data_IF_705919166715
#
_entry.id   IF_705919166715
#
_cell.length_a   1.000
_cell.length_b   1.000
_cell.length_c   1.000
_cell.angle_alpha   90.00
_cell.angle_beta   90.00
_cell.angle_gamma   90.00
#
_symmetry.space_group_name_H-M   'P 1'
#
loop_
_entity.id
_entity.type
_entity.pdbx_description
1 polymer ?
#
# COMPACT_ATOMS: atom_id res chain seq x y z
N UNK A 1 10.76 21.02 -47.33
CA UNK A 1 10.13 22.38 -46.97
C UNK A 1 9.50 21.28 -46.25
N UNK A 2 9.55 21.34 -44.93
CA UNK A 2 8.73 20.77 -43.92
C UNK A 2 7.37 20.93 -43.39
N UNK A 3 6.69 21.29 -44.36
CA UNK A 3 5.11 21.34 -43.87
C UNK A 3 4.69 20.57 -44.10
N UNK A 4 4.37 19.12 -42.62
CA UNK A 4 3.28 18.61 -42.74
C UNK A 4 3.05 17.88 -41.46
N UNK A 5 3.45 18.69 -40.30
CA UNK A 5 3.32 18.44 -39.23
C UNK A 5 2.74 19.70 -38.36
N UNK A 6 1.11 19.77 -38.89
CA UNK A 6 0.18 20.59 -38.21
C UNK A 6 -0.27 19.92 -37.10
N UNK A 7 0.22 20.44 -35.99
CA UNK A 7 -0.42 20.16 -34.60
C UNK A 7 -2.41 20.03 -34.77
N UNK A 8 -2.24 18.48 -35.01
CA UNK A 8 -4.19 18.31 -34.96
C UNK A 8 -5.06 19.41 -33.86
N UNK A 9 -5.35 20.07 -34.22
CA UNK A 9 -6.04 20.89 -33.22
C UNK A 9 -7.11 20.53 -32.69
N UNK A 10 -7.96 19.10 -33.08
CA UNK A 10 -8.69 17.94 -32.36
C UNK A 10 -8.13 17.10 -31.54
N UNK A 11 -6.54 17.44 -30.83
CA UNK A 11 -5.92 16.36 -30.07
C UNK A 11 -6.04 17.44 -29.01
N UNK A 12 -6.64 18.84 -28.76
CA UNK A 12 -6.20 19.77 -27.57
C UNK A 12 -7.67 20.39 -26.92
N UNK A 13 -8.57 19.18 -27.40
CA UNK A 13 -10.23 19.80 -26.36
C UNK A 13 -10.01 18.46 -25.60
N UNK A 14 -10.50 18.43 -23.94
CA UNK A 14 -10.22 17.46 -22.85
C UNK A 14 -11.73 16.66 -23.63
N UNK A 15 -11.38 15.44 -24.01
CA UNK A 15 -13.15 14.74 -24.09
C UNK A 15 -14.26 15.26 -22.90
N UNK A 16 -13.77 15.71 -21.81
CA UNK A 16 -14.74 16.36 -20.85
C UNK A 16 -15.80 17.24 -20.94
N UNK A 17 -14.83 17.75 -22.29
CA UNK A 17 -15.59 18.94 -22.99
C UNK A 17 -16.66 19.03 -24.02
N UNK A 18 -16.63 17.89 -24.37
CA UNK A 18 -17.75 17.45 -24.97
C UNK A 18 -19.11 17.10 -24.04
N UNK A 19 -18.85 16.93 -22.93
CA UNK A 19 -19.83 16.27 -21.93
C UNK A 19 -20.87 17.47 -21.39
N UNK A 20 -21.88 17.42 -21.39
CA UNK A 20 -22.98 18.29 -20.69
C UNK A 20 -22.85 18.57 -18.91
N UNK A 21 -22.43 20.02 -18.79
CA UNK A 21 -21.59 20.45 -17.43
C UNK A 21 -22.04 19.68 -15.95
N UNK A 22 -23.27 19.17 -15.95
CA UNK A 22 -23.35 18.06 -15.23
C UNK A 22 -22.79 16.80 -14.93
N UNK A 23 -22.68 16.06 -16.26
CA UNK A 23 -21.67 14.92 -16.76
C UNK A 23 -20.46 15.07 -16.30
N UNK A 24 -19.49 16.24 -16.97
CA UNK A 24 -18.38 16.66 -17.30
C UNK A 24 -17.59 16.41 -15.62
N UNK A 25 -18.45 17.24 -14.73
CA UNK A 25 -18.26 17.56 -13.31
C UNK A 25 -18.26 15.90 -12.89
N UNK A 26 -19.21 15.22 -12.77
CA UNK A 26 -19.24 13.99 -12.55
C UNK A 26 -18.56 13.56 -12.64
N UNK A 27 -17.96 13.24 -13.86
CA UNK A 27 -17.14 12.71 -14.21
C UNK A 27 -15.21 13.16 -14.23
N UNK A 28 -15.18 13.94 -13.87
CA UNK A 28 -14.33 14.60 -13.27
C UNK A 28 -13.53 14.46 -11.96
N UNK A 29 -14.53 14.15 -10.96
CA UNK A 29 -14.36 13.78 -9.87
C UNK A 29 -13.89 12.38 -9.80
N UNK A 30 -14.25 11.53 -10.66
CA UNK A 30 -13.82 10.10 -10.72
C UNK A 30 -12.48 9.72 -11.75
N UNK A 31 -11.74 11.12 -12.75
CA UNK A 31 -10.46 10.61 -13.13
C UNK A 31 -9.56 10.66 -12.30
N UNK A 32 -8.44 10.14 -12.69
CA UNK A 32 -6.63 10.51 -12.34
C UNK A 32 -6.43 11.63 -13.10
N UNK A 33 -4.95 11.98 -12.57
CA UNK A 33 -4.01 12.48 -12.85
C UNK A 33 -3.82 11.86 -14.51
N UNK A 34 -3.06 12.58 -15.25
CA UNK A 34 -2.05 12.23 -16.00
C UNK A 34 -1.65 11.03 -16.18
N UNK A 35 -1.07 10.06 -15.50
CA UNK A 35 -0.65 8.82 -14.79
C UNK A 35 -1.66 7.99 -14.15
N UNK A 36 -3.34 8.47 -14.64
CA UNK A 36 -4.09 7.42 -14.15
C UNK A 36 -4.83 7.55 -12.67
N UNK A 37 -3.80 8.32 -12.16
CA UNK A 37 -3.95 7.94 -10.20
C UNK A 37 -5.39 9.26 -10.43
N UNK A 38 -6.21 8.25 -9.66
CA UNK A 38 -7.91 9.44 -9.19
C UNK A 38 -7.25 9.85 -7.97
N UNK A 39 -8.15 10.91 -8.27
CA UNK A 39 -7.70 12.16 -6.88
C UNK A 39 -8.87 11.49 -5.74
N UNK A 40 -8.37 11.55 -4.53
CA UNK A 40 -8.05 10.96 -3.10
C UNK A 40 -9.97 11.15 -3.29
N UNK A 41 -10.48 10.68 -2.93
CA UNK A 41 -12.02 10.81 -2.63
C UNK A 41 -12.32 11.02 -1.33
N UNK A 42 -13.59 12.29 -0.86
CA UNK A 42 -14.13 12.06 0.30
C UNK A 42 -13.46 13.40 1.05
N UNK A 43 -14.28 13.85 1.85
CA UNK A 43 -13.93 14.67 3.14
C UNK A 43 -12.81 14.73 4.19
N UNK A 44 -12.07 13.07 3.87
CA UNK A 44 -11.07 12.84 4.60
C UNK A 44 -9.70 11.83 3.81
N UNK A 45 -9.44 12.66 2.64
CA UNK A 45 -8.94 12.17 1.23
C UNK A 45 -7.16 12.37 2.07
N UNK A 46 -7.00 13.01 3.06
CA UNK A 46 -5.38 13.40 3.50
C UNK A 46 -5.31 13.14 4.86
N UNK A 47 -6.37 12.11 5.71
CA UNK A 47 -5.98 12.51 6.92
C UNK A 47 -5.43 10.81 7.88
N UNK A 48 -5.91 9.42 7.58
CA UNK A 48 -5.79 8.73 8.35
C UNK A 48 -5.38 7.05 7.72
N UNK A 49 -3.50 7.26 7.50
CA UNK A 49 -3.21 6.15 7.76
C UNK A 49 -3.63 5.63 9.04
N UNK A 50 -3.93 6.16 10.17
CA UNK A 50 -4.80 6.13 11.52
C UNK A 50 -5.84 5.71 11.20
N UNK A 51 -6.85 4.20 10.97
CA UNK A 51 -7.97 3.59 11.37
C UNK A 51 -7.71 3.34 13.07
N UNK A 52 -8.80 3.85 13.59
CA UNK A 52 -9.36 3.20 14.87
C UNK A 52 -10.18 2.62 15.07
N UNK A 53 -10.49 1.32 15.29
CA UNK A 53 -12.04 0.72 15.21
C UNK A 53 -11.70 -0.49 16.60
N UNK A 54 -12.67 0.05 17.30
CA UNK A 54 -12.99 -0.76 18.75
C UNK A 54 -12.97 -2.65 18.62
N UNK A 55 -11.70 -2.73 19.25
CA UNK A 55 -11.24 -4.50 19.38
C UNK A 55 -10.40 -5.22 18.13
N UNK A 56 -9.78 -3.74 17.33
CA UNK A 56 -8.67 -4.55 16.52
C UNK A 56 -7.64 -3.61 16.98
N UNK A 57 -6.08 -4.26 16.24
CA UNK A 57 -4.76 -3.58 16.61
C UNK A 57 -4.44 -2.62 15.89
N UNK A 58 -5.35 -1.66 15.02
CA UNK A 58 -5.24 -0.87 14.51
C UNK A 58 -4.20 0.23 15.03
N UNK A 59 -3.90 1.04 13.74
CA UNK A 59 -3.08 2.39 13.84
C UNK A 59 -1.89 2.48 13.30
N UNK A 60 -1.07 3.58 13.26
CA UNK A 60 0.37 3.65 12.89
C UNK A 60 1.27 3.35 13.77
N UNK A 61 1.82 1.83 13.47
CA UNK A 61 3.40 1.41 14.30
C UNK A 61 4.70 1.77 13.39
N UNK A 62 5.59 1.95 14.42
CA UNK A 62 7.06 3.17 14.60
C UNK A 62 8.21 1.80 14.35
N UNK A 63 8.88 1.58 14.28
CA UNK A 63 10.25 1.06 14.72
C UNK A 63 11.35 1.47 15.54
N UNK A 64 10.97 2.75 16.29
CA UNK A 64 11.52 3.41 17.55
C UNK A 64 10.20 3.60 18.54
N UNK A 65 10.29 3.35 19.60
CA UNK A 65 9.43 3.47 20.56
C UNK A 65 9.38 5.44 21.12
N UNK A 66 10.53 5.97 20.46
CA UNK A 66 10.11 7.56 20.65
C UNK A 66 9.22 7.93 19.84
N UNK A 67 8.64 8.07 18.97
CA UNK A 67 8.11 8.47 18.17
C UNK A 67 6.91 9.03 18.45
N UNK A 68 6.74 9.96 18.96
CA UNK A 68 5.37 10.87 19.36
C UNK A 68 4.84 11.92 18.45
N UNK A 69 4.51 11.02 17.25
CA UNK A 69 3.59 11.91 16.31
C UNK A 69 3.85 13.36 15.35
N UNK A 70 5.22 14.15 15.98
CA UNK A 70 5.20 15.32 15.82
C UNK A 70 6.36 15.03 14.86
N UNK A 71 7.49 14.79 15.06
CA UNK A 71 8.91 14.88 14.21
C UNK A 71 8.55 14.57 12.16
N UNK A 72 9.33 15.40 11.70
CA UNK A 72 9.52 15.63 10.74
C UNK A 72 9.94 14.49 9.94
N UNK A 73 10.46 13.08 10.51
CA UNK A 73 10.67 11.86 10.40
C UNK A 73 9.65 10.50 10.38
N UNK A 74 8.79 10.46 9.66
CA UNK A 74 7.64 9.76 9.94
C UNK A 74 8.09 8.65 9.30
N UNK A 75 8.69 7.48 10.50
CA UNK A 75 9.21 6.17 9.74
C UNK A 75 8.04 4.81 10.66
N UNK A 76 6.75 4.88 9.59
CA UNK A 76 6.01 4.53 10.27
C UNK A 76 5.06 2.83 9.41
N UNK A 77 4.61 1.88 9.78
CA UNK A 77 4.06 0.95 9.16
C UNK A 77 2.45 1.45 9.77
N UNK A 78 1.95 1.42 8.32
CA UNK A 78 0.00 1.27 8.69
C UNK A 78 -0.59 0.26 7.95
N UNK A 79 -1.59 -0.65 8.10
CA UNK A 79 -2.16 -0.81 6.97
C UNK A 79 -3.18 -0.05 6.74
N UNK A 80 -3.92 0.38 5.81
CA UNK A 80 -5.22 1.39 5.60
C UNK A 80 -5.72 0.89 4.93
N UNK A 81 -7.03 1.39 4.68
CA UNK A 81 -7.67 1.78 3.22
C UNK A 81 -7.00 2.78 2.42
N UNK A 82 -7.08 2.23 1.23
CA UNK A 82 -6.24 3.65 0.40
C UNK A 82 -7.40 4.54 0.22
N UNK A 83 -6.84 5.95 0.12
CA UNK A 83 -7.41 7.37 -0.02
C UNK A 83 -8.26 7.43 -0.87
N UNK A 84 -7.94 6.83 -2.26
CA UNK A 84 -8.91 6.88 -3.43
C UNK A 84 -9.65 5.51 -3.46
N UNK A 85 -9.85 4.76 -3.31
CA UNK A 85 -10.28 3.30 -3.12
C UNK A 85 -11.06 2.60 -1.84
N UNK A 86 -11.70 3.18 -0.92
CA UNK A 86 -11.57 2.52 0.62
C UNK A 86 -11.79 0.94 0.60
N UNK A 87 -11.99 0.62 -0.36
CA UNK A 87 -12.97 -1.21 -0.86
C UNK A 87 -11.32 -1.40 -0.67
N UNK A 88 -9.89 -1.11 -1.31
CA UNK A 88 -8.84 -1.10 -1.51
C UNK A 88 -8.14 -1.06 -0.22
N UNK A 89 -7.09 -2.97 0.22
CA UNK A 89 -6.55 -2.29 1.35
C UNK A 89 -4.85 -2.08 1.03
N UNK A 90 -4.19 -1.48 1.77
CA UNK A 90 -2.70 -1.39 1.47
C UNK A 90 -1.99 -1.61 2.61
N UNK A 91 -0.55 -1.21 2.90
CA UNK A 91 0.25 -1.67 3.34
C UNK A 91 1.30 -0.56 2.81
N UNK A 92 1.56 1.01 4.00
CA UNK A 92 2.08 2.01 3.92
C UNK A 92 3.33 1.23 4.90
N UNK A 93 4.33 1.47 3.77
CA UNK A 93 5.75 0.90 4.38
C UNK A 93 6.92 2.09 4.73
N UNK A 94 6.38 3.05 4.15
CA UNK A 94 7.41 4.25 4.80
C UNK A 94 8.91 3.59 4.45
N UNK A 95 9.50 2.46 3.77
CA UNK A 95 11.12 2.20 3.43
C UNK A 95 11.36 1.35 4.90
N UNK A 96 10.86 0.92 5.62
CA UNK A 96 11.14 0.31 6.93
C UNK A 96 10.93 -1.10 7.27
N UNK A 97 10.06 -2.15 6.05
CA UNK A 97 10.41 -3.57 6.04
C UNK A 97 11.86 -3.78 5.38
N UNK A 98 12.95 -4.65 5.98
CA UNK A 98 14.27 -4.40 5.58
C UNK A 98 14.41 -5.64 4.46
N UNK A 99 13.60 -6.46 5.08
CA UNK A 99 13.27 -7.56 3.85
C UNK A 99 12.58 -7.87 2.62
N UNK A 100 12.11 -6.48 2.10
CA UNK A 100 11.12 -5.77 1.38
C UNK A 100 12.74 -5.12 0.13
N UNK A 101 13.26 -6.16 -0.69
CA UNK A 101 14.35 -5.76 -1.40
C UNK A 101 13.74 -5.63 -2.63
N UNK A 102 14.29 -4.12 -3.35
CA UNK A 102 13.71 -3.62 -4.80
C UNK A 102 13.89 -4.97 -5.58
N UNK A 103 14.37 -5.75 -5.88
CA UNK A 103 14.66 -6.70 -6.59
C UNK A 103 13.05 -7.72 -6.43
N UNK A 104 12.10 -7.76 -5.42
CA UNK A 104 11.33 -8.79 -5.67
C UNK A 104 10.18 -7.32 -5.98
N UNK A 105 10.12 -6.32 -6.35
CA UNK A 105 9.17 -5.71 -7.54
C UNK A 105 9.97 -5.78 -8.85
N UNK A 106 8.32 -6.28 -9.59
CA UNK A 106 8.83 -6.70 -10.78
C UNK A 106 8.31 -5.64 -11.88
N UNK A 107 9.12 -4.46 -11.57
CA UNK A 107 9.29 -2.96 -12.70
C UNK A 107 10.15 -3.76 -14.12
N UNK A 108 9.42 -3.23 -14.68
CA UNK A 108 10.14 -3.04 -16.36
C UNK A 108 12.08 -2.95 -16.03
N UNK A 109 13.17 -3.59 -16.67
CA UNK A 109 14.23 -3.09 -16.56
C UNK A 109 14.39 -1.75 -16.98
N UNK A 110 13.68 -1.24 -17.78
CA UNK A 110 13.93 0.50 -18.03
C UNK A 110 13.68 1.11 -17.12
N UNK A 111 13.18 0.67 -15.65
CA UNK A 111 12.58 1.77 -14.45
C UNK A 111 13.46 1.10 -13.57
N UNK A 112 14.42 1.04 -13.55
CA UNK A 112 15.05 -0.04 -12.12
C UNK A 112 15.76 0.79 -11.59
N UNK A 113 15.64 2.21 -11.43
CA UNK A 113 16.16 3.27 -10.46
C UNK A 113 14.49 3.59 -9.87
N UNK A 114 13.21 3.49 -10.21
CA UNK A 114 11.80 3.00 -9.50
C UNK A 114 11.79 2.39 -8.67
N UNK A 115 12.79 0.69 -8.67
CA UNK A 115 12.30 0.23 -7.70
C UNK A 115 12.20 0.43 -6.39
N UNK A 116 13.82 0.91 -5.76
CA UNK A 116 13.81 1.65 -4.71
C UNK A 116 12.92 2.14 -3.56
N UNK A 117 12.48 3.09 -4.61
CA UNK A 117 11.20 4.35 -4.26
C UNK A 117 9.81 3.28 -3.98
N UNK A 118 9.47 2.43 -5.17
CA UNK A 118 8.32 1.64 -5.00
C UNK A 118 8.23 0.36 -4.15
N UNK A 119 9.80 -0.14 -3.95
CA UNK A 119 9.11 -0.93 -2.20
C UNK A 119 9.65 -0.36 -0.89
N UNK A 120 9.55 1.11 -1.36
CA UNK A 120 9.45 1.87 0.18
C UNK A 120 8.36 2.53 0.42
N UNK A 121 7.46 2.70 -0.38
CA UNK A 121 6.39 3.70 -0.42
C UNK A 121 4.75 2.54 0.06
N UNK A 122 3.49 2.34 -0.88
CA UNK A 122 2.85 1.32 -0.16
C UNK A 122 2.73 0.25 -1.22
N UNK A 123 1.86 -0.63 -0.69
CA UNK A 123 1.43 -1.74 -1.34
C UNK A 123 0.33 -1.63 -1.33
N UNK A 124 -0.24 -2.09 -2.46
CA UNK A 124 -1.87 -3.09 -2.12
C UNK A 124 -2.38 -4.29 -2.66
N UNK A 125 -3.31 -4.79 -2.31
CA UNK A 125 -3.79 -5.82 -1.99
C UNK A 125 -4.82 -6.48 -2.06
N UNK A 126 -6.18 -7.13 -2.74
CA UNK A 126 -7.32 -7.61 -2.43
C UNK A 126 -7.74 -8.26 -1.41
N UNK A 127 -8.87 -7.93 -0.71
CA UNK A 127 -9.55 -8.64 1.02
C UNK A 127 -9.23 -9.95 0.85
N UNK A 128 -9.00 -10.42 1.39
CA UNK A 128 -9.36 -12.26 1.25
C UNK A 128 -9.77 -12.49 2.25
N UNK A 129 -9.77 -14.01 2.65
CA UNK A 129 -10.80 -14.84 4.00
C UNK A 129 -9.66 -15.23 4.87
N UNK A 130 -9.81 -15.13 6.40
CA UNK A 130 -9.59 -16.04 7.62
C UNK A 130 -7.97 -15.32 7.57
N UNK A 131 -7.06 -15.73 7.84
CA UNK A 131 -5.61 -15.34 7.88
C UNK A 131 -4.72 -14.75 6.63
N UNK A 132 -5.38 -15.19 5.79
CA UNK A 132 -5.04 -14.30 4.36
C UNK A 132 -5.48 -13.55 4.03
N UNK A 133 -4.94 -12.53 3.49
CA UNK A 133 -5.20 -10.80 2.96
C UNK A 133 -6.45 -10.39 3.75
N UNK A 134 -5.81 -10.66 5.48
CA UNK A 134 -7.22 -10.42 6.29
C UNK A 134 -7.19 -8.48 6.13
N UNK A 135 -8.32 -8.35 6.05
CA UNK A 135 -8.98 -6.53 6.80
C UNK A 135 -8.78 -6.18 7.85
N UNK A 136 -8.13 -5.33 8.04
CA UNK A 136 -7.48 -4.39 9.35
C UNK A 136 -8.05 -4.69 10.32
N UNK A 137 -9.66 -5.14 10.51
CA UNK A 137 -10.42 -4.72 11.64
C UNK A 137 -10.64 -6.28 12.06
N UNK A 138 -10.10 -7.05 11.74
CA UNK A 138 -9.96 -8.66 11.61
C UNK A 138 -8.39 -8.68 11.86
N UNK A 139 -7.75 -8.31 12.06
CA UNK A 139 -6.15 -8.69 12.92
C UNK A 139 -6.23 -8.97 14.20
N UNK A 140 -5.93 -10.22 14.94
CA UNK A 140 -5.80 -10.03 16.38
C UNK A 140 -4.38 -10.24 17.31
N UNK A 141 -4.22 -10.37 18.15
CA UNK A 141 -2.76 -10.34 18.84
C UNK A 141 -2.50 -11.95 19.10
N UNK A 142 -1.08 -12.48 18.85
CA UNK A 142 -1.47 -13.99 18.85
C UNK A 142 -1.05 -14.70 17.56
N UNK A 143 -2.09 -14.14 16.89
CA UNK A 143 -2.04 -14.79 14.91
C UNK A 143 -1.13 -13.87 14.22
N UNK A 144 -0.40 -14.93 13.31
CA UNK A 144 0.02 -14.68 12.43
C UNK A 144 -0.63 -14.55 11.32
N UNK A 145 -0.57 -13.14 10.50
CA UNK A 145 -1.32 -12.99 8.99
C UNK A 145 -0.23 -13.26 7.92
N UNK A 146 -0.68 -13.33 6.42
CA UNK A 146 -0.02 -13.19 5.47
C UNK A 146 -0.96 -12.52 4.47
N UNK A 147 -0.13 -12.20 3.63
CA UNK A 147 -0.26 -11.02 2.59
C UNK A 147 0.32 -11.67 1.05
N UNK A 148 -0.62 -11.87 0.05
CA UNK A 148 -0.37 -11.84 -0.82
C UNK A 148 -0.55 -11.43 -1.88
N UNK A 149 -0.69 -11.07 -3.48
CA UNK A 149 -1.04 -10.56 -4.15
C UNK A 149 -0.48 -9.24 -4.32
N UNK A 150 0.74 -9.01 -3.93
CA UNK A 150 0.74 -7.41 -3.79
C UNK A 150 1.54 -6.33 -4.91
N UNK A 151 0.85 -5.55 -4.70
CA UNK A 151 1.44 -4.48 -5.86
C UNK A 151 1.78 -3.46 -5.22
N UNK A 152 2.66 -2.69 -5.91
CA UNK A 152 3.30 -1.44 -5.95
C UNK A 152 1.97 -0.30 -6.32
N UNK A 153 1.74 0.01 -5.28
CA UNK A 153 0.69 1.01 -5.67
C UNK A 153 -0.44 0.79 -6.21
N UNK A 154 -1.34 1.00 -6.99
CA UNK A 154 -2.97 0.57 -7.14
C UNK A 154 -2.78 -0.17 -8.65
N UNK A 155 -2.12 0.46 -9.71
CA UNK A 155 -2.03 0.09 -10.88
C UNK A 155 -0.43 -0.50 -11.29
N UNK A 156 0.32 -0.37 -10.71
CA UNK A 156 1.78 -0.65 -10.42
C UNK A 156 2.42 -2.11 -10.77
N UNK A 157 3.25 -2.41 -10.73
CA UNK A 157 4.03 -3.65 -10.58
C UNK A 157 3.63 -4.66 -9.61
N UNK A 158 3.69 -6.11 -9.78
CA UNK A 158 3.54 -7.15 -8.75
C UNK A 158 4.46 -7.21 -7.84
N UNK A 159 4.27 -7.49 -6.17
CA UNK A 159 5.58 -8.09 -5.99
C UNK A 159 5.62 -9.43 -5.95
N UNK A 160 6.67 -9.49 -6.46
CA UNK A 160 7.29 -11.08 -5.83
C UNK A 160 8.00 -11.31 -4.22
N UNK A 161 6.89 -11.58 -3.67
CA UNK A 161 6.75 -11.88 -2.35
C UNK A 161 5.50 -12.01 -1.33
N UNK A 162 5.53 -12.48 -0.69
CA UNK A 162 4.42 -12.37 0.92
C UNK A 162 4.83 -11.63 1.31
N UNK A 163 3.73 -11.12 2.69
CA UNK A 163 3.92 -10.36 3.52
C UNK A 163 3.58 -11.01 4.83
N UNK A 164 4.19 -11.41 5.82
CA UNK A 164 4.03 -11.76 6.95
C UNK A 164 3.71 -10.85 8.06
N UNK A 165 2.22 -10.97 8.68
CA UNK A 165 2.04 -9.95 9.75
C UNK A 165 1.94 -9.98 11.26
N UNK A 166 2.42 -10.21 12.36
CA UNK A 166 2.14 -10.69 13.83
C UNK A 166 1.95 -9.47 14.55
N UNK A 167 1.14 -9.57 15.69
CA UNK A 167 1.00 -8.38 16.59
C UNK A 167 0.99 -9.50 18.09
N UNK A 168 2.04 -9.24 18.34
CA UNK A 168 2.49 -10.12 20.10
C UNK A 168 1.88 -9.10 21.12
N UNK A 169 1.05 -10.52 22.10
CA UNK A 169 0.30 -10.37 23.20
C UNK A 169 0.93 -9.45 24.00
N UNK A 170 1.35 -8.19 24.52
CA UNK A 170 2.78 -8.23 25.52
C UNK A 170 2.44 -7.60 26.62
N UNK A 171 2.43 -7.60 27.66
CA UNK A 171 2.14 -7.35 29.42
C UNK A 171 2.31 -5.70 28.68
N UNK A 172 3.68 -5.18 28.02
CA UNK A 172 3.75 -3.70 28.10
C UNK A 172 3.36 -2.76 26.58
N UNK A 173 4.29 -1.92 25.89
CA UNK A 173 4.08 -1.98 24.43
C UNK A 173 3.83 -3.09 23.74
N UNK A 174 2.63 -2.85 22.41
CA UNK A 174 1.98 -3.50 21.75
C UNK A 174 3.19 -3.81 20.80
N UNK A 175 3.59 -5.15 20.29
CA UNK A 175 4.74 -5.43 19.73
C UNK A 175 4.07 -5.69 18.34
N UNK A 176 4.44 -5.30 16.59
CA UNK A 176 4.15 -6.01 15.35
C UNK A 176 5.40 -6.20 14.80
N UNK A 177 5.02 -7.35 14.53
CA UNK A 177 6.32 -7.83 13.52
C UNK A 177 6.26 -7.93 12.27
N UNK A 178 6.63 -7.25 10.96
CA UNK A 178 6.45 -7.69 9.85
C UNK A 178 7.61 -8.41 8.40
N UNK A 179 7.63 -8.98 7.62
CA UNK A 179 8.42 -9.85 7.03
C UNK A 179 8.21 -10.01 5.60
N UNK A 180 8.62 -9.66 4.77
CA UNK A 180 8.53 -9.74 3.39
C UNK A 180 9.41 -11.10 3.05
N UNK A 181 8.63 -11.98 2.15
CA UNK A 181 9.37 -13.66 1.90
C UNK A 181 9.03 -13.62 0.35
N UNK A 182 10.50 -13.26 -0.05
CA UNK A 182 11.22 -13.00 -0.87
C UNK A 182 10.87 -14.85 -1.57
N UNK A 183 10.85 -15.83 -0.86
CA UNK A 183 10.84 -17.53 -1.01
C UNK A 183 9.16 -17.78 -1.28
N UNK A 184 8.80 -17.65 -1.23
CA UNK A 184 6.58 -17.21 -1.81
C UNK A 184 6.01 -16.52 -2.29
N UNK A 185 5.46 -17.03 -3.77
CA UNK A 185 4.34 -15.98 -4.03
C UNK A 185 3.34 -16.07 -3.89
N UNK A 186 2.50 -17.34 -2.60
CA UNK A 186 1.44 -17.09 -1.73
C UNK A 186 1.58 -17.70 -0.56
N UNK A 187 0.98 -17.48 -0.06
CA UNK A 187 0.51 -18.07 1.60
C UNK A 187 0.81 -19.27 1.45
N UNK A 188 0.05 -20.05 1.06
CA UNK A 188 -0.01 -21.06 0.86
C UNK A 188 1.29 -22.19 0.41
N UNK A 189 1.84 -21.50 0.00
CA UNK A 189 3.20 -21.96 -0.75
C UNK A 189 4.18 -21.93 0.56
N UNK A 190 3.88 -21.32 2.16
CA UNK A 190 4.67 -21.10 3.36
C UNK A 190 4.57 -22.56 3.71
N UNK A 191 5.03 -23.19 4.57
CA UNK A 191 4.82 -24.06 5.75
C UNK A 191 4.43 -23.43 7.03
N UNK A 192 3.30 -24.20 7.46
CA UNK A 192 2.82 -23.79 8.67
C UNK A 192 3.46 -24.22 9.48
N UNK A 193 3.18 -24.11 10.88
CA UNK A 193 2.73 -22.74 11.12
C UNK A 193 3.75 -21.73 10.40
N UNK A 194 3.12 -20.80 9.72
CA UNK A 194 3.93 -19.58 9.37
C UNK A 194 4.88 -18.75 10.18
N UNK A 195 5.69 -19.11 9.91
CA UNK A 195 7.24 -18.14 10.58
C UNK A 195 7.77 -17.40 10.01
N UNK A 196 8.35 -16.53 10.92
CA UNK A 196 9.06 -15.26 10.77
C UNK A 196 10.71 -15.86 10.94
N UNK A 197 11.00 -15.58 9.93
CA UNK A 197 12.85 -15.41 10.04
C UNK A 197 13.80 -14.56 11.13
N UNK A 198 14.71 -14.48 10.67
CA UNK A 198 15.58 -12.98 11.64
C UNK A 198 15.37 -12.32 10.79
N UNK A 199 14.83 -11.75 9.42
CA UNK A 199 14.59 -10.70 8.82
C UNK A 199 13.39 -9.94 9.26
N UNK A 200 12.67 -10.29 10.21
CA UNK A 200 11.90 -9.40 10.38
C UNK A 200 11.50 -8.55 11.12
N UNK A 201 10.73 -6.99 10.49
CA UNK A 201 10.81 -5.73 11.25
C UNK A 201 10.21 -5.73 12.21
N UNK A 202 10.50 -5.47 13.55
CA UNK A 202 9.92 -5.10 14.80
C UNK A 202 9.46 -3.85 14.43
N UNK A 203 8.45 -3.16 15.38
CA UNK A 203 7.32 -2.08 15.32
C UNK A 203 6.94 -2.34 16.73
N UNK A 204 7.07 -1.09 17.28
CA UNK A 204 6.00 -0.45 18.21
C UNK A 204 4.94 0.21 18.09
N UNK A 205 3.98 0.33 19.12
CA UNK A 205 2.62 1.14 19.30
C UNK A 205 2.77 2.00 20.09
#
# INVERSE_FOLDING_TARGET
MLEAISIDAARIQCPLDYLSAAIARDWSAKLGDAWGMRRAKGENACRTAIVDVPGAVQGVWFTDASHNGRTSKVSAVALAPDAVDPDRMIFALHGRVGSLAPDMVGLNPMLEEARETAARDFLTFEQGEGRINASFDKVRPGETYCYEGLRANFVGPRINAVVLLAVEPTAGAPLMRVEARGDAMRCIDLPEPWAFSGAATVFYR
#
